data_IF_640226790830
#
_entry.id   IF_640226790830
#
_cell.length_a   1.000
_cell.length_b   1.000
_cell.length_c   1.000
_cell.angle_alpha   90.00
_cell.angle_beta   90.00
_cell.angle_gamma   90.00
#
_symmetry.space_group_name_H-M   'P 1'
#
loop_
_entity.id
_entity.type
_entity.pdbx_description
1 polymer ?
#
# COMPACT_ATOMS: atom_id res chain seq x y z
N UNK A 1 4.39 -12.57 -6.58
CA UNK A 1 5.31 -13.11 -6.95
C UNK A 1 5.28 -14.30 -6.26
N UNK A 2 5.47 -15.72 -7.06
CA UNK A 2 5.60 -16.98 -5.93
C UNK A 2 7.43 -17.01 -5.78
N UNK A 3 7.57 -17.78 -5.16
CA UNK A 3 9.15 -18.27 -4.46
C UNK A 3 10.21 -17.77 -5.66
N UNK A 4 10.48 -16.68 -5.68
CA UNK A 4 12.23 -16.38 -6.21
C UNK A 4 11.64 -16.29 -8.08
N UNK A 5 9.97 -16.52 -8.56
CA UNK A 5 10.00 -15.70 -10.20
C UNK A 5 9.39 -14.53 -10.15
N UNK A 6 8.85 -14.33 -11.30
CA UNK A 6 8.51 -13.02 -11.46
C UNK A 6 6.84 -13.83 -12.01
N UNK A 7 6.09 -13.33 -11.53
CA UNK A 7 4.61 -13.55 -12.30
C UNK A 7 4.46 -13.49 -13.41
N UNK A 8 5.54 -12.61 -13.87
CA UNK A 8 4.76 -11.99 -15.63
C UNK A 8 5.60 -12.37 -16.84
N UNK A 9 6.83 -12.88 -16.64
CA UNK A 9 7.86 -13.55 -17.69
C UNK A 9 8.47 -14.42 -16.94
N UNK A 10 8.34 -15.14 -15.61
CA UNK A 10 8.59 -15.92 -14.95
C UNK A 10 10.34 -15.83 -14.55
N UNK A 11 11.00 -15.01 -14.96
CA UNK A 11 12.53 -14.59 -14.20
C UNK A 11 12.96 -14.73 -12.68
N UNK A 12 14.18 -15.13 -13.04
CA UNK A 12 14.37 -15.27 -11.58
C UNK A 12 15.55 -14.01 -10.58
N UNK A 13 15.90 -13.42 -11.58
CA UNK A 13 16.53 -11.89 -11.08
C UNK A 13 15.02 -11.31 -10.37
N UNK A 14 15.06 -11.08 -9.24
CA UNK A 14 14.18 -10.35 -8.53
C UNK A 14 15.08 -9.70 -7.07
N UNK A 15 14.63 -7.87 -7.37
CA UNK A 15 15.25 -7.14 -6.36
C UNK A 15 13.87 -6.92 -5.19
N UNK A 16 14.36 -6.66 -4.15
CA UNK A 16 13.21 -6.08 -3.08
C UNK A 16 13.72 -4.87 -2.73
N UNK A 17 12.42 -4.14 -3.24
CA UNK A 17 12.44 -2.66 -2.35
C UNK A 17 12.13 -2.70 -1.17
N UNK A 18 12.60 -3.08 0.02
CA UNK A 18 12.35 -2.90 1.28
C UNK A 18 11.55 -1.56 2.02
N UNK A 19 11.70 -0.39 1.11
CA UNK A 19 11.22 0.93 1.51
C UNK A 19 11.35 1.72 0.71
N UNK A 20 9.95 1.53 -0.04
CA UNK A 20 9.68 2.86 -1.56
C UNK A 20 10.05 4.22 -1.03
N UNK A 21 10.91 4.70 -1.60
CA UNK A 21 11.06 6.21 -0.96
C UNK A 21 11.14 7.27 -2.22
N UNK A 22 10.57 7.82 -1.70
CA UNK A 22 9.87 9.35 -3.02
C UNK A 22 11.28 10.29 -2.21
N UNK A 23 11.55 10.99 -3.54
CA UNK A 23 12.50 12.69 -3.32
C UNK A 23 11.58 13.58 -2.67
N UNK A 24 11.58 14.20 -1.56
CA UNK A 24 11.21 15.14 -0.81
C UNK A 24 10.56 16.38 -1.41
N UNK A 25 9.54 16.44 -2.33
CA UNK A 25 9.22 17.68 -3.01
C UNK A 25 10.13 19.44 -2.57
N UNK A 26 9.89 19.50 -1.16
CA UNK A 26 10.92 20.70 -0.41
C UNK A 26 12.07 20.92 0.04
N UNK A 27 12.68 19.82 0.24
CA UNK A 27 14.18 19.24 0.58
C UNK A 27 15.14 18.17 -0.42
N UNK A 28 16.09 18.99 -0.30
CA UNK A 28 16.52 18.13 -2.00
C UNK A 28 17.69 17.09 -1.18
N UNK A 29 17.15 16.85 -0.04
CA UNK A 29 18.41 15.36 1.04
C UNK A 29 17.42 14.79 1.58
N UNK A 30 15.66 15.18 1.47
CA UNK A 30 15.25 14.11 2.44
C UNK A 30 14.30 13.13 0.82
N UNK A 31 13.73 12.29 1.65
CA UNK A 31 13.09 11.49 1.38
C UNK A 31 11.43 11.35 2.21
N UNK A 32 10.53 10.66 1.49
CA UNK A 32 9.12 10.70 2.12
C UNK A 32 9.02 9.09 1.69
N UNK A 33 8.66 8.18 2.95
CA UNK A 33 8.05 6.79 2.18
C UNK A 33 6.73 7.27 1.17
N UNK A 34 7.02 6.86 0.03
CA UNK A 34 5.79 6.01 -0.38
C UNK A 34 4.63 5.06 0.14
N UNK A 35 3.71 5.64 -0.08
CA UNK A 35 2.45 4.98 0.79
C UNK A 35 1.23 5.04 0.51
N UNK A 36 0.58 3.90 0.74
CA UNK A 36 -0.77 3.59 0.12
C UNK A 36 -1.86 4.52 1.15
N UNK A 37 -2.60 4.63 0.72
CA UNK A 37 -3.52 5.72 1.39
C UNK A 37 -4.97 5.06 1.34
N UNK A 38 -5.46 4.77 2.19
CA UNK A 38 -6.69 4.03 2.67
C UNK A 38 -7.60 5.08 2.88
N UNK A 39 -8.75 5.76 2.14
CA UNK A 39 -9.58 6.58 3.04
C UNK A 39 -10.84 5.98 3.78
N UNK A 40 -11.22 6.76 5.43
CA UNK A 40 -12.21 5.98 5.84
C UNK A 40 -13.25 7.31 6.04
N UNK A 41 -14.27 7.23 6.07
CA UNK A 41 -15.18 8.38 6.06
C UNK A 41 -16.33 7.39 6.40
N UNK A 42 -17.50 7.62 7.52
CA UNK A 42 -18.93 7.04 7.83
C UNK A 42 -19.62 7.76 6.78
N UNK A 43 -20.19 6.94 5.93
CA UNK A 43 -21.32 7.34 4.63
C UNK A 43 -22.74 7.78 5.65
N UNK A 44 -22.33 9.30 6.74
CA UNK A 44 -23.53 9.10 6.65
C UNK A 44 -24.05 11.04 6.78
N UNK A 45 -25.37 11.25 7.14
CA UNK A 45 -26.20 12.65 6.49
C UNK A 45 -24.72 13.67 7.11
N UNK A 46 -24.44 14.27 6.28
CA UNK A 46 -23.43 16.00 6.52
C UNK A 46 -24.35 16.61 7.47
N UNK A 47 -23.71 16.43 8.88
CA UNK A 47 -23.77 17.37 9.70
C UNK A 47 -22.53 18.41 9.63
N UNK A 48 -23.43 19.80 10.47
CA UNK A 48 -22.88 21.12 10.22
C UNK A 48 -21.29 21.36 10.68
N UNK A 49 -20.68 19.91 10.85
CA UNK A 49 -18.77 19.97 11.34
C UNK A 49 -18.53 18.88 9.70
N UNK A 50 -19.18 18.50 9.10
CA UNK A 50 -18.98 17.26 7.48
C UNK A 50 -18.47 16.14 8.57
N UNK A 51 -18.30 14.65 7.71
CA UNK A 51 -17.75 13.83 8.04
C UNK A 51 -16.02 14.18 8.42
N UNK A 52 -15.68 13.67 9.37
CA UNK A 52 -13.78 13.76 9.47
C UNK A 52 -13.55 12.43 8.80
N UNK A 53 -12.87 12.48 7.83
CA UNK A 53 -12.21 11.43 6.49
C UNK A 53 -10.77 11.19 7.51
N UNK A 54 -11.15 9.70 7.77
CA UNK A 54 -9.36 9.50 8.75
C UNK A 54 -8.47 9.15 7.25
N UNK A 55 -7.60 9.14 7.76
CA UNK A 55 -6.69 9.13 6.35
C UNK A 55 -5.81 7.65 7.59
N UNK A 56 -5.91 6.64 6.81
CA UNK A 56 -5.05 5.54 7.59
C UNK A 56 -3.96 5.62 6.16
N UNK A 57 -2.53 5.54 6.62
CA UNK A 57 -1.55 5.27 6.13
C UNK A 57 -0.71 4.44 5.97
N UNK A 58 -0.29 3.24 5.14
CA UNK A 58 0.70 2.34 5.14
C UNK A 58 1.49 2.00 4.40
N UNK A 59 3.10 1.56 4.59
CA UNK A 59 4.17 1.56 3.81
C UNK A 59 3.94 0.64 2.94
N UNK A 60 4.52 0.85 1.96
CA UNK A 60 4.70 -0.44 1.06
C UNK A 60 6.37 -0.89 0.63
N UNK A 61 6.45 -2.05 0.86
CA UNK A 61 7.55 -2.52 -0.22
C UNK A 61 7.41 -2.86 -1.71
N UNK A 62 8.24 -2.92 -2.21
CA UNK A 62 8.19 -3.59 -3.48
C UNK A 62 8.98 -4.84 -4.30
N UNK A 63 8.74 -5.52 -5.30
CA UNK A 63 9.65 -6.73 -5.54
C UNK A 63 9.37 -6.14 -7.19
N UNK A 64 10.58 -6.33 -7.64
CA UNK A 64 11.07 -5.75 -8.88
C UNK A 64 11.62 -6.98 -10.01
N UNK A 65 11.32 -7.02 -10.72
CA UNK A 65 12.12 -8.19 -11.84
C UNK A 65 13.28 -7.44 -12.26
N UNK A 66 14.02 -7.95 -12.63
CA UNK A 66 15.48 -7.42 -13.36
C UNK A 66 15.28 -7.91 -14.89
N UNK A 67 14.13 -8.70 -15.53
CA UNK A 67 14.44 -9.13 -16.41
C UNK A 67 13.00 -8.25 -17.56
N UNK A 68 12.11 -8.04 -16.89
CA UNK A 68 11.11 -7.14 -17.54
C UNK A 68 10.37 -6.29 -16.95
N UNK A 69 10.75 -5.79 -15.58
CA UNK A 69 10.22 -4.35 -15.13
C UNK A 69 9.12 -4.60 -14.25
N UNK A 70 8.59 -5.48 -13.84
CA UNK A 70 7.50 -5.91 -13.46
C UNK A 70 7.52 -5.77 -11.99
N UNK A 71 6.61 -5.11 -11.45
CA UNK A 71 6.29 -4.38 -10.12
C UNK A 71 5.33 -5.08 -8.98
N UNK A 72 5.74 -5.50 -8.11
CA UNK A 72 4.58 -6.15 -7.40
C UNK A 72 4.51 -5.33 -6.18
N UNK A 73 3.47 -4.63 -5.29
CA UNK A 73 3.67 -3.94 -4.10
C UNK A 73 3.21 -5.00 -3.01
N UNK A 74 3.61 -4.59 -1.67
CA UNK A 74 2.85 -5.16 -0.58
C UNK A 74 3.15 -4.24 0.53
N UNK A 75 2.17 -4.12 1.15
CA UNK A 75 1.71 -3.60 2.31
C UNK A 75 2.51 -4.22 3.31
N UNK A 76 3.22 -3.52 4.46
CA UNK A 76 3.46 -4.16 5.58
C UNK A 76 2.89 -4.11 6.90
N UNK A 77 1.85 -2.92 6.74
CA UNK A 77 1.51 -2.03 7.61
C UNK A 77 -0.20 -3.15 8.10
N UNK A 78 0.23 -5.01 7.82
CA UNK A 78 -1.07 -5.63 7.81
C UNK A 78 -2.39 -5.67 9.06
N UNK A 79 -1.72 -5.10 10.14
CA UNK A 79 -2.52 -4.86 11.42
C UNK A 79 -3.68 -3.59 11.30
N UNK A 80 -3.14 -2.39 10.82
CA UNK A 80 -3.96 -1.22 10.38
C UNK A 80 -4.60 -1.80 9.02
N UNK A 81 -4.45 -2.72 7.91
CA UNK A 81 -5.40 -2.74 6.90
C UNK A 81 -6.32 -3.56 7.45
N UNK A 82 -5.91 -4.76 8.55
CA UNK A 82 -6.94 -5.59 9.41
C UNK A 82 -7.72 -5.38 10.08
N UNK A 83 -7.41 -4.02 10.67
CA UNK A 83 -8.48 -3.17 11.53
C UNK A 83 -9.55 -2.44 10.93
N UNK A 84 -8.95 -1.78 9.69
CA UNK A 84 -10.00 -1.38 8.98
C UNK A 84 -11.02 -2.41 7.96
N UNK A 85 -11.08 -3.63 7.85
CA UNK A 85 -11.23 -4.59 7.12
C UNK A 85 -12.63 -5.06 8.12
N UNK A 86 -12.39 -5.12 9.58
CA UNK A 86 -12.97 -5.39 10.70
C UNK A 86 -14.41 -4.21 10.88
N UNK A 87 -13.83 -3.18 10.52
CA UNK A 87 -15.02 -2.16 10.90
C UNK A 87 -15.68 -2.11 9.44
N UNK A 88 -15.36 -2.81 8.37
CA UNK A 88 -16.11 -2.19 7.11
C UNK A 88 -15.47 -1.02 6.83
N UNK A 89 -14.67 -0.57 6.78
CA UNK A 89 -14.11 0.98 6.71
C UNK A 89 -13.51 1.04 5.58
N UNK A 90 -13.60 2.29 4.57
CA UNK A 90 -13.27 2.07 3.40
C UNK A 90 -12.91 1.41 2.27
N UNK A 91 -12.18 1.12 1.66
CA UNK A 91 -12.48 0.74 0.44
C UNK A 91 -11.17 -0.79 0.83
N UNK A 92 -11.18 -1.03 1.93
CA UNK A 92 -9.89 -2.22 2.30
C UNK A 92 -11.40 -3.48 2.52
N UNK A 93 -11.28 -4.67 2.07
CA UNK A 93 -12.17 -6.25 2.32
C UNK A 93 -11.26 -6.78 2.72
N UNK A 94 -11.91 -7.86 3.34
CA UNK A 94 -11.44 -8.53 4.03
C UNK A 94 -11.33 -9.88 2.22
N UNK A 95 -10.31 -10.59 1.98
CA UNK A 95 -10.41 -11.40 0.22
C UNK A 95 -10.34 -12.49 1.06
N UNK A 96 -11.46 -13.54 0.97
CA UNK A 96 -10.87 -15.31 1.88
C UNK A 96 -9.52 -15.16 1.51
N UNK A 97 -8.72 -15.71 2.12
CA UNK A 97 -7.27 -16.53 1.64
C UNK A 97 -7.44 -18.27 0.77
N UNK A 98 -7.16 -18.50 -0.79
CA UNK A 98 -7.37 -19.86 -0.96
C UNK A 98 -6.81 -20.62 0.18
#
# INVERSE_FOLDING_TARGET
MKAGKCANCDGEKVYEITEALLTHHKYANAFLPLTLTAYYGPTGEAGFFGDKLDRVTVRVSAFVCGGCGYSELYAKDLDRLAKMAVKGEGNVRPVKAR
#
